data_IF_814367543893
#
_entry.id   IF_814367543893
#
_cell.length_a   1.000
_cell.length_b   1.000
_cell.length_c   1.000
_cell.angle_alpha   90.00
_cell.angle_beta   90.00
_cell.angle_gamma   90.00
#
_symmetry.space_group_name_H-M   'P 1'
#
loop_
_entity.id
_entity.type
_entity.pdbx_description
1 polymer ?
#
# COMPACT_ATOMS: atom_id res chain seq x y z
N UNK A 1 18.14 -62.45 -5.29
CA UNK A 1 18.53 -62.19 -6.89
C UNK A 1 17.74 -60.69 -6.29
N UNK A 2 17.63 -59.59 -6.01
CA UNK A 2 17.75 -58.44 -5.42
C UNK A 2 17.90 -57.40 -6.97
N UNK A 3 16.79 -57.07 -8.15
CA UNK A 3 16.81 -55.99 -8.96
C UNK A 3 17.70 -54.96 -8.62
N UNK A 4 18.50 -54.60 -9.67
CA UNK A 4 19.20 -53.15 -9.37
C UNK A 4 18.66 -51.46 -9.55
N UNK A 5 17.16 -52.27 -10.24
CA UNK A 5 16.84 -50.99 -10.32
C UNK A 5 15.34 -50.38 -9.60
N UNK A 6 15.46 -50.62 -8.51
CA UNK A 6 14.61 -49.70 -7.64
C UNK A 6 15.19 -48.95 -6.73
N UNK A 7 16.45 -49.18 -6.54
CA UNK A 7 17.02 -48.49 -5.84
C UNK A 7 17.25 -46.69 -6.44
N UNK A 8 17.62 -46.72 -7.66
CA UNK A 8 17.85 -45.42 -8.37
C UNK A 8 16.99 -44.85 -8.72
N UNK A 9 15.31 -45.75 -8.61
CA UNK A 9 14.27 -44.58 -8.72
C UNK A 9 13.86 -44.23 -7.08
N UNK A 10 13.87 -44.55 -6.27
CA UNK A 10 13.76 -44.04 -4.84
C UNK A 10 14.48 -42.81 -4.55
N UNK A 11 15.65 -42.86 -5.46
CA UNK A 11 16.49 -41.87 -4.51
C UNK A 11 16.29 -41.00 -5.45
N UNK A 12 15.91 -41.22 -7.13
CA UNK A 12 15.46 -40.08 -8.17
C UNK A 12 13.63 -38.98 -7.40
N UNK A 13 12.72 -39.88 -7.08
CA UNK A 13 11.56 -39.50 -6.60
C UNK A 13 12.13 -39.14 -5.22
N UNK A 14 13.10 -39.26 -4.19
CA UNK A 14 13.44 -39.06 -3.04
C UNK A 14 13.95 -37.41 -3.27
N UNK A 15 14.99 -36.88 -4.11
CA UNK A 15 15.77 -35.95 -4.89
C UNK A 15 14.33 -34.83 -4.90
N UNK A 16 13.45 -35.67 -6.16
CA UNK A 16 11.81 -34.26 -6.61
C UNK A 16 11.44 -33.97 -5.30
N UNK A 17 10.97 -34.96 -4.80
CA UNK A 17 10.17 -34.56 -3.60
C UNK A 17 10.41 -33.22 -2.09
N UNK A 18 11.92 -33.85 -2.27
CA UNK A 18 12.61 -32.81 -1.41
C UNK A 18 12.81 -31.43 -1.93
N UNK A 19 13.15 -31.34 -3.38
CA UNK A 19 12.77 -29.86 -4.07
C UNK A 19 11.85 -29.69 -3.50
N UNK A 20 10.45 -30.34 -4.40
CA UNK A 20 9.55 -29.75 -4.11
C UNK A 20 9.01 -28.78 -3.00
N UNK A 21 9.80 -29.95 -1.61
CA UNK A 21 9.15 -29.93 -0.22
C UNK A 21 9.70 -28.06 -0.21
N UNK A 22 11.19 -27.73 -0.22
CA UNK A 22 12.13 -27.05 -0.31
C UNK A 22 11.26 -25.76 -1.25
N UNK A 23 10.69 -25.84 -2.31
CA UNK A 23 10.27 -24.71 -3.04
C UNK A 23 8.74 -24.80 -2.39
N UNK A 24 8.02 -25.22 -2.06
CA UNK A 24 6.84 -24.60 -1.08
C UNK A 24 7.24 -24.01 0.25
N UNK A 25 8.09 -24.66 0.81
CA UNK A 25 8.39 -24.23 1.93
C UNK A 25 9.08 -22.51 1.84
N UNK A 26 9.80 -22.18 1.13
CA UNK A 26 10.04 -20.96 0.39
C UNK A 26 9.21 -19.77 0.44
N UNK A 27 8.49 -20.96 -0.32
CA UNK A 27 7.23 -19.78 -0.53
C UNK A 27 6.15 -19.24 0.52
N UNK A 28 5.69 -20.79 0.78
CA UNK A 28 5.05 -20.45 2.80
C UNK A 28 6.09 -19.20 3.66
N UNK A 29 6.60 -19.51 3.63
CA UNK A 29 7.84 -18.50 4.56
C UNK A 29 7.90 -16.90 3.73
N UNK A 30 7.94 -17.00 2.23
CA UNK A 30 7.67 -15.73 1.54
C UNK A 30 6.10 -15.10 2.25
N UNK A 31 5.12 -15.87 1.95
CA UNK A 31 4.03 -15.58 2.11
C UNK A 31 3.56 -15.14 3.58
N UNK A 32 4.41 -15.29 4.66
CA UNK A 32 4.68 -15.00 6.11
C UNK A 32 4.79 -13.13 6.10
N UNK A 33 3.36 -12.15 6.92
CA UNK A 33 3.58 -11.00 6.82
C UNK A 33 4.85 -11.01 7.81
N UNK A 34 5.93 -9.99 7.13
CA UNK A 34 7.31 -9.80 7.85
C UNK A 34 7.11 -8.91 9.04
N UNK A 35 7.97 -9.32 10.23
CA UNK A 35 7.88 -8.53 11.28
C UNK A 35 7.62 -7.61 11.12
N UNK A 36 7.21 -6.85 12.32
CA UNK A 36 6.96 -4.90 12.55
C UNK A 36 8.41 -4.72 13.14
N UNK A 37 8.91 -3.82 12.09
CA UNK A 37 10.29 -3.45 12.30
C UNK A 37 10.03 -2.52 13.31
N UNK A 38 10.61 -2.30 14.13
CA UNK A 38 10.53 -0.84 14.96
C UNK A 38 11.32 0.39 13.98
N UNK A 39 11.09 1.44 13.77
CA UNK A 39 12.16 2.26 13.55
C UNK A 39 12.18 3.43 14.04
N UNK A 40 13.46 4.22 14.20
CA UNK A 40 14.02 5.13 15.00
C UNK A 40 13.73 6.23 13.60
N UNK A 41 12.97 7.45 14.85
CA UNK A 41 12.63 8.75 14.02
C UNK A 41 13.60 9.37 13.70
N UNK A 42 14.55 8.53 12.35
CA UNK A 42 15.41 9.45 11.56
C UNK A 42 14.85 10.31 10.79
N UNK A 43 15.74 11.45 10.19
CA UNK A 43 14.96 12.48 9.05
C UNK A 43 13.83 12.28 8.06
N UNK A 44 14.55 10.61 7.28
CA UNK A 44 13.72 9.70 6.57
C UNK A 44 12.06 9.55 6.90
N UNK A 45 11.99 9.24 8.40
CA UNK A 45 10.72 8.94 8.91
C UNK A 45 10.43 10.34 9.56
N UNK A 46 10.67 11.16 9.70
CA UNK A 46 10.21 12.55 9.64
C UNK A 46 9.52 12.88 8.89
N UNK A 47 10.46 12.89 7.56
CA UNK A 47 10.31 13.54 6.12
C UNK A 47 9.24 12.96 5.75
N UNK A 48 8.54 11.43 6.03
CA UNK A 48 7.49 10.30 5.87
C UNK A 48 6.13 11.15 6.43
N UNK A 49 6.19 10.84 7.89
CA UNK A 49 5.19 11.63 9.09
C UNK A 49 4.81 13.58 7.96
N UNK A 50 5.70 13.67 7.96
CA UNK A 50 5.74 15.13 8.61
C UNK A 50 5.18 16.35 6.74
N UNK A 51 5.03 15.48 5.68
CA UNK A 51 4.93 15.66 4.26
C UNK A 51 3.78 16.67 4.34
N UNK A 52 3.66 17.43 4.42
CA UNK A 52 2.44 18.74 3.82
C UNK A 52 1.60 18.51 2.99
N UNK A 53 2.31 18.15 1.93
CA UNK A 53 1.89 17.69 0.37
C UNK A 53 0.96 15.95 0.37
N UNK A 54 0.87 15.37 1.47
CA UNK A 54 0.29 14.00 1.43
C UNK A 54 -1.02 14.29 1.63
N UNK A 55 -1.83 13.47 1.13
CA UNK A 55 -3.30 13.55 1.19
C UNK A 55 -3.74 12.74 2.54
N UNK A 56 -4.58 13.42 3.60
CA UNK A 56 -5.07 12.71 5.01
C UNK A 56 -6.34 12.58 5.09
N UNK A 57 -6.44 11.65 6.27
CA UNK A 57 -7.76 11.33 6.57
C UNK A 57 -8.11 11.05 8.39
N UNK A 58 -8.97 11.79 9.18
CA UNK A 58 -8.65 11.37 10.12
C UNK A 58 -8.39 12.94 10.92
N UNK A 59 -8.66 12.98 12.63
CA UNK A 59 -8.21 14.26 12.78
C UNK A 59 -6.56 14.22 12.78
N UNK A 60 -5.85 15.54 12.96
CA UNK A 60 -4.80 15.72 12.85
C UNK A 60 -4.02 15.65 14.20
N UNK A 61 -4.37 15.35 15.02
CA UNK A 61 -4.24 15.27 16.39
C UNK A 61 -4.04 13.92 17.14
N UNK A 62 -4.53 13.11 16.18
CA UNK A 62 -4.81 11.38 16.52
C UNK A 62 -3.39 10.91 17.26
N UNK A 63 -3.63 10.14 18.31
CA UNK A 63 -2.67 9.20 18.88
C UNK A 63 -1.64 8.35 18.03
N UNK A 64 -2.20 7.81 16.90
CA UNK A 64 -1.30 7.31 15.61
C UNK A 64 -2.01 7.56 14.98
N UNK A 65 -0.82 8.10 14.15
CA UNK A 65 -0.15 8.07 12.70
C UNK A 65 0.01 6.64 12.16
N UNK A 66 -0.75 6.43 10.69
CA UNK A 66 -0.48 5.26 9.90
C UNK A 66 0.05 5.72 8.45
N UNK A 67 0.92 5.77 8.46
CA UNK A 67 1.20 6.02 7.05
C UNK A 67 0.88 4.68 6.00
N UNK A 68 0.17 4.87 4.62
CA UNK A 68 0.34 3.88 3.83
C UNK A 68 0.64 4.50 2.33
N UNK A 69 1.78 3.25 1.72
CA UNK A 69 2.22 3.06 0.37
C UNK A 69 1.25 2.54 -0.28
N UNK A 70 0.73 2.72 -1.59
CA UNK A 70 -0.13 2.17 -1.80
C UNK A 70 0.56 2.26 -3.29
N UNK A 71 -0.89 1.45 -3.97
CA UNK A 71 -0.72 1.43 -5.60
C UNK A 71 -1.62 0.87 -6.31
N UNK A 72 -2.80 1.46 -7.12
CA UNK A 72 -4.03 1.38 -7.76
C UNK A 72 -4.37 0.26 -8.19
N UNK A 73 -3.40 -0.27 -8.92
CA UNK A 73 -2.87 -1.51 -9.54
C UNK A 73 -2.53 -2.95 -9.28
N UNK A 74 -2.03 -2.48 -7.74
CA UNK A 74 -1.54 -3.44 -6.88
C UNK A 74 -2.74 -4.41 -5.81
N UNK A 75 -3.02 -5.71 -6.22
CA UNK A 75 -4.03 -6.33 -6.13
C UNK A 75 -4.09 -6.32 -4.65
N UNK A 76 -2.94 -6.83 -3.61
CA UNK A 76 -2.92 -6.63 -2.49
C UNK A 76 -3.61 -5.82 -1.98
N UNK A 77 -2.93 -4.27 -2.35
CA UNK A 77 -3.70 -2.82 -2.23
C UNK A 77 -5.24 -3.14 -2.24
N UNK A 78 -5.57 -3.46 -2.83
CA UNK A 78 -6.97 -3.45 -3.05
C UNK A 78 -7.73 -4.27 -2.32
N UNK A 79 -7.36 -5.48 -2.03
CA UNK A 79 -7.87 -6.58 -0.99
C UNK A 79 -7.68 -5.69 0.54
N UNK A 80 -6.85 -5.15 0.60
CA UNK A 80 -6.33 -4.57 2.27
C UNK A 80 -6.59 -3.08 2.65
N UNK A 81 -7.30 -2.42 1.38
CA UNK A 81 -8.09 -1.30 1.58
C UNK A 81 -9.13 -1.27 2.08
N UNK A 82 -10.23 -1.93 2.21
CA UNK A 82 -11.14 -1.75 3.06
C UNK A 82 -11.11 -1.58 4.88
N UNK A 83 -9.76 -2.49 5.24
CA UNK A 83 -9.67 -2.87 6.41
C UNK A 83 -9.30 -1.22 6.77
N UNK A 84 -8.23 -0.31 5.75
CA UNK A 84 -8.51 0.97 6.32
C UNK A 84 -9.52 1.74 6.73
N UNK A 85 -10.13 1.68 5.79
CA UNK A 85 -11.22 2.24 5.88
C UNK A 85 -12.12 2.16 7.03
N UNK A 86 -12.42 0.83 7.35
CA UNK A 86 -13.44 0.65 8.51
C UNK A 86 -12.20 0.92 10.10
N UNK A 87 -10.97 1.01 9.54
CA UNK A 87 -10.48 1.22 10.98
C UNK A 87 -10.44 2.57 11.04
N UNK A 88 -10.68 3.68 10.20
CA UNK A 88 -11.07 5.13 10.03
C UNK A 88 -12.57 5.46 10.31
N UNK A 89 -13.61 3.93 10.37
CA UNK A 89 -14.79 4.79 10.32
C UNK A 89 -14.67 4.94 12.35
N UNK A 90 -14.09 3.50 12.74
CA UNK A 90 -14.35 2.72 14.08
C UNK A 90 -13.31 3.74 15.26
N UNK A 91 -12.28 4.14 14.64
CA UNK A 91 -11.31 5.18 15.61
C UNK A 91 -10.99 6.27 15.56
N UNK A 92 -11.65 7.16 16.02
CA UNK A 92 -11.29 8.80 15.48
C UNK A 92 -10.05 9.13 15.94
N UNK A 93 -8.91 8.06 17.10
CA UNK A 93 -7.48 8.11 17.42
C UNK A 93 -6.75 8.03 16.35
N UNK A 94 -7.20 7.68 15.32
CA UNK A 94 -6.00 7.10 13.98
C UNK A 94 -6.09 8.64 12.72
N UNK A 95 -5.25 8.94 12.83
CA UNK A 95 -4.97 9.52 11.19
C UNK A 95 -4.12 8.37 10.22
N UNK A 96 -4.46 8.34 8.72
CA UNK A 96 -3.75 8.42 7.96
C UNK A 96 -3.21 9.27 6.49
N UNK A 97 -2.07 9.05 6.59
CA UNK A 97 -1.15 9.76 5.54
C UNK A 97 -1.00 8.40 4.27
N UNK A 98 -1.35 9.46 3.28
CA UNK A 98 -1.73 8.09 2.03
C UNK A 98 -0.42 8.60 1.05
N UNK A 99 0.55 7.38 0.84
CA UNK A 99 1.72 7.68 -0.20
C UNK A 99 1.03 7.05 -1.28
N UNK A 100 0.75 7.73 -2.36
CA UNK A 100 0.62 7.02 -3.82
C UNK A 100 1.91 7.03 -4.25
N UNK A 101 2.45 5.55 -4.56
CA UNK A 101 3.37 5.30 -4.91
C UNK A 101 3.12 3.88 -6.23
N UNK A 102 3.34 4.65 -7.47
CA UNK A 102 2.46 4.12 -8.56
C UNK A 102 3.58 3.39 -9.37
N UNK A 103 4.25 1.93 -8.98
CA UNK A 103 5.21 1.05 -9.53
C UNK A 103 4.39 -0.21 -10.42
N UNK A 104 3.40 -0.37 -10.63
CA UNK A 104 2.92 -1.30 -11.48
C UNK A 104 2.48 -1.15 -12.93
N UNK A 105 3.28 0.35 -13.63
CA UNK A 105 3.42 0.18 -15.14
C UNK A 105 2.14 1.92 -15.40
N UNK A 106 2.00 2.15 -15.97
CA UNK A 106 1.22 3.68 -16.57
C UNK A 106 0.18 3.82 -16.32
N UNK A 107 -1.16 2.64 -16.16
CA UNK A 107 -1.99 2.49 -15.34
C UNK A 107 -2.09 3.23 -13.97
N UNK A 108 -0.98 2.91 -13.20
CA UNK A 108 -0.95 3.29 -12.14
C UNK A 108 -0.49 4.31 -11.75
N UNK A 109 0.25 4.99 -12.50
CA UNK A 109 0.93 6.46 -12.55
C UNK A 109 -0.08 7.20 -13.09
N UNK A 110 -1.21 6.81 -13.90
CA UNK A 110 -2.30 7.69 -13.93
C UNK A 110 -3.02 7.51 -13.37
N UNK A 111 -3.60 6.92 -12.57
CA UNK A 111 -4.84 6.70 -11.31
C UNK A 111 -3.93 7.53 -10.28
N UNK A 112 -2.36 7.70 -10.21
CA UNK A 112 -2.33 8.07 -8.57
C UNK A 112 -2.00 9.53 -8.83
N UNK A 113 -1.85 10.26 -10.22
CA UNK A 113 -1.94 11.02 -10.59
C UNK A 113 -3.14 12.07 -10.52
N UNK A 114 -4.39 11.37 -11.03
CA UNK A 114 -5.67 11.74 -10.79
C UNK A 114 -6.52 12.04 -9.13
N UNK A 115 -5.67 10.63 -8.87
CA UNK A 115 -5.85 10.76 -6.96
C UNK A 115 -5.81 12.25 -6.42
N UNK A 116 -4.18 12.35 -6.82
CA UNK A 116 -3.51 13.65 -6.40
C UNK A 116 -4.14 14.83 -6.51
N UNK A 117 -4.20 14.73 -7.95
CA UNK A 117 -5.09 16.01 -8.42
C UNK A 117 -7.04 16.26 -7.58
N UNK A 118 -7.16 15.25 -7.46
CA UNK A 118 -8.18 15.35 -6.47
C UNK A 118 -8.67 15.77 -5.10
N UNK A 119 -7.70 16.17 -4.51
CA UNK A 119 -7.07 16.49 -3.23
C UNK A 119 -7.95 18.26 -3.37
N UNK A 120 -7.43 18.72 -4.57
CA UNK A 120 -8.08 20.11 -4.91
C UNK A 120 -9.48 20.23 -5.04
N UNK A 121 -10.56 18.92 -5.16
CA UNK A 121 -11.59 19.30 -4.90
C UNK A 121 -12.05 18.74 -3.28
N UNK A 122 -11.38 18.62 -2.48
CA UNK A 122 -11.40 18.09 -1.28
C UNK A 122 -11.86 16.42 -1.50
N UNK A 123 -11.70 15.97 -2.46
CA UNK A 123 -12.46 14.19 -2.84
C UNK A 123 -11.49 12.97 -3.15
N UNK A 124 -10.05 13.31 -2.52
CA UNK A 124 -8.85 12.29 -2.69
C UNK A 124 -9.47 10.98 -1.91
N UNK A 125 -10.17 11.06 -0.63
CA UNK A 125 -9.98 9.55 0.15
C UNK A 125 -11.39 9.28 -0.79
N UNK A 126 -12.96 9.53 -1.35
CA UNK A 126 -13.51 9.78 -2.05
C UNK A 126 -13.29 8.81 -3.18
N UNK A 127 -12.02 9.50 -4.03
CA UNK A 127 -11.98 9.05 -5.26
C UNK A 127 -10.65 7.45 -4.79
N UNK A 128 -9.69 7.81 -3.93
CA UNK A 128 -8.58 6.81 -3.81
C UNK A 128 -9.94 5.47 -3.30
N UNK A 129 -10.86 5.58 -2.51
CA UNK A 129 -11.69 3.93 -2.24
C UNK A 129 -12.53 3.82 -3.59
N UNK A 130 -12.86 4.37 -4.10
CA UNK A 130 -13.23 4.07 -5.59
C UNK A 130 -12.38 3.39 -6.38
N UNK A 131 -11.21 3.88 -6.69
CA UNK A 131 -9.70 3.33 -7.85
C UNK A 131 -9.43 2.11 -6.78
N UNK A 132 -9.33 2.10 -5.36
CA UNK A 132 -9.01 0.87 -5.02
C UNK A 132 -9.99 -0.53 -5.05
N UNK A 133 -10.94 0.24 -5.24
CA UNK A 133 -12.07 -1.18 -5.23
C UNK A 133 -12.61 -1.58 -7.11
N UNK A 134 -11.67 -0.54 -7.78
CA UNK A 134 -12.18 -0.62 -9.21
C UNK A 134 -11.41 -2.04 -9.64
N UNK A 135 -11.63 -2.79 -10.63
CA UNK A 135 -10.67 -3.94 -11.62
C UNK A 135 -10.66 -3.95 -12.80
N UNK A 136 -9.54 -4.53 -13.14
CA UNK A 136 -9.13 -4.39 -14.75
C UNK A 136 -8.34 -3.26 -14.84
N UNK A 137 -8.60 -2.49 -16.45
CA UNK A 137 -7.13 -1.40 -16.84
C UNK A 137 -8.09 -0.27 -16.22
N UNK A 138 -6.87 0.79 -15.76
CA UNK A 138 -7.27 2.12 -15.60
C UNK A 138 -6.79 2.99 -16.64
N UNK A 139 -7.43 2.71 -17.72
CA UNK A 139 -7.42 3.95 -18.82
C UNK A 139 -7.82 5.93 -18.43
N UNK A 140 -7.38 6.20 -18.95
CA UNK A 140 -8.44 7.79 -18.67
C UNK A 140 -9.68 7.75 -18.77
N UNK A 141 -10.23 6.71 -19.45
CA UNK A 141 -11.86 6.81 -19.30
C UNK A 141 -11.86 6.30 -18.58
N UNK A 142 -11.89 5.51 -18.22
CA UNK A 142 -12.38 4.38 -16.78
C UNK A 142 -11.99 5.45 -15.45
N UNK A 143 -11.34 6.14 -15.73
CA UNK A 143 -10.68 7.04 -14.34
C UNK A 143 -11.43 8.04 -14.12
N UNK A 144 -12.28 8.77 -15.44
CA UNK A 144 -12.92 9.51 -15.57
C UNK A 144 -14.82 9.32 -15.33
N UNK A 145 -15.05 8.03 -15.18
CA UNK A 145 -16.33 7.23 -15.13
C UNK A 145 -16.24 7.37 -13.03
N UNK A 146 -15.10 6.52 -12.86
CA UNK A 146 -14.60 6.48 -11.61
C UNK A 146 -14.87 7.86 -10.47
N UNK A 147 -14.02 8.88 -11.07
CA UNK A 147 -14.16 10.34 -10.71
C UNK A 147 -15.61 10.85 -10.54
N UNK A 148 -16.30 10.57 -11.59
CA UNK A 148 -17.63 10.99 -11.50
C UNK A 148 -18.60 10.35 -10.53
N UNK A 149 -18.32 9.33 -10.46
CA UNK A 149 -18.78 8.46 -9.34
C UNK A 149 -19.10 8.61 -8.12
N UNK A 150 -17.58 9.06 -8.00
CA UNK A 150 -16.78 9.57 -6.56
C UNK A 150 -17.60 10.65 -6.27
N UNK A 151 -18.08 11.66 -7.27
CA UNK A 151 -18.64 12.80 -6.74
C UNK A 151 -17.68 13.93 -7.29
N UNK A 152 -16.53 13.99 -8.48
CA UNK A 152 -15.40 14.95 -8.44
C UNK A 152 -16.47 15.41 -10.09
N UNK A 153 -15.77 17.08 -10.12
CA UNK A 153 -16.23 17.85 -11.39
C UNK A 153 -14.83 17.22 -12.52
N UNK A 154 -14.93 16.31 -13.42
CA UNK A 154 -14.53 15.39 -14.16
C UNK A 154 -13.45 16.70 -14.96
N UNK A 155 -13.94 17.38 -14.98
CA UNK A 155 -13.74 18.53 -16.36
C UNK A 155 -12.43 19.21 -15.37
N UNK A 156 -12.79 19.68 -14.12
CA UNK A 156 -12.23 20.37 -13.12
C UNK A 156 -11.01 19.30 -12.83
N UNK A 157 -11.44 18.14 -12.54
CA UNK A 157 -10.34 17.41 -12.43
C UNK A 157 -8.75 17.15 -13.63
N UNK A 158 -9.55 17.42 -14.69
CA UNK A 158 -8.74 17.07 -16.11
C UNK A 158 -7.60 18.49 -15.74
N UNK A 159 -8.49 19.92 -15.72
CA UNK A 159 -7.87 20.67 -15.78
C UNK A 159 -6.83 21.00 -14.53
N UNK A 160 -7.33 20.38 -13.19
CA UNK A 160 -6.35 20.34 -12.26
C UNK A 160 -5.14 19.02 -12.26
N UNK A 161 -5.28 18.90 -13.13
CA UNK A 161 -4.02 17.16 -13.57
C UNK A 161 -3.22 18.08 -14.73
N UNK A 162 -3.42 18.81 -15.45
CA UNK A 162 -2.56 19.81 -16.64
C UNK A 162 -2.39 20.76 -15.91
N UNK A 163 -2.95 21.76 -15.04
CA UNK A 163 -2.29 23.25 -14.41
C UNK A 163 -1.52 22.66 -13.12
N UNK A 164 -0.98 21.52 -12.40
CA UNK A 164 -0.51 20.86 -11.65
C UNK A 164 0.21 19.25 -11.63
N UNK A 165 0.38 19.21 -13.05
CA UNK A 165 1.12 18.35 -13.19
C UNK A 165 2.59 18.55 -12.66
N UNK A 166 3.52 19.42 -12.56
CA UNK A 166 4.61 19.77 -11.81
C UNK A 166 4.51 18.98 -9.74
N UNK A 167 3.75 19.49 -9.65
CA UNK A 167 3.55 19.74 -8.42
C UNK A 167 3.57 18.07 -8.48
N UNK A 168 2.44 17.33 -8.80
CA UNK A 168 2.21 15.88 -8.69
C UNK A 168 3.42 15.28 -8.71
N UNK A 169 3.91 15.16 -10.02
CA UNK A 169 4.85 14.70 -10.28
C UNK A 169 5.90 14.57 -9.23
N UNK A 170 6.24 16.31 -8.73
CA UNK A 170 7.29 15.92 -7.76
C UNK A 170 6.61 15.27 -6.17
N UNK A 171 5.06 15.25 -5.91
CA UNK A 171 4.41 14.37 -4.62
C UNK A 171 5.01 13.46 -4.99
N UNK A 172 4.41 12.87 -5.89
CA UNK A 172 4.88 10.96 -6.90
C UNK A 172 6.66 10.79 -6.37
N UNK A 173 7.36 11.35 -6.69
CA UNK A 173 8.74 11.41 -6.65
C UNK A 173 8.82 11.51 -5.02
N UNK A 174 8.46 12.60 -4.36
CA UNK A 174 9.01 12.59 -2.89
C UNK A 174 8.58 11.13 -2.29
N UNK A 175 7.22 10.75 -2.74
CA UNK A 175 6.78 9.15 -2.22
C UNK A 175 7.43 8.44 -2.22
N UNK A 176 8.03 7.99 -3.79
CA UNK A 176 9.27 7.09 -4.31
C UNK A 176 10.24 6.68 -3.39
N UNK A 177 10.74 8.20 -3.34
CA UNK A 177 12.61 8.49 -2.29
C UNK A 177 11.74 8.24 -0.82
N UNK A 178 10.57 8.29 -0.04
CA UNK A 178 10.44 8.03 1.22
C UNK A 178 10.65 6.82 1.56
N UNK A 179 9.64 6.13 0.22
CA UNK A 179 9.08 4.72 -0.01
C UNK A 179 11.03 3.95 0.19
N UNK A 180 11.87 4.21 -0.74
CA UNK A 180 12.83 3.44 -1.21
C UNK A 180 13.98 4.03 -0.07
N UNK A 181 13.90 5.10 1.15
CA UNK A 181 14.62 5.60 1.94
C UNK A 181 14.54 4.84 3.65
N UNK A 182 12.77 4.18 2.86
CA UNK A 182 12.67 3.09 4.63
C UNK A 182 12.88 1.92 3.99
N UNK A 183 13.37 1.58 2.83
CA UNK A 183 14.16 0.25 2.39
C UNK A 183 12.45 -0.38 1.84
N UNK A 184 11.66 0.06 1.35
CA UNK A 184 10.16 -0.50 1.14
C UNK A 184 10.77 -1.83 -0.47
N UNK A 185 9.78 -2.74 -0.62
CA UNK A 185 10.48 -3.63 -1.70
C UNK A 185 9.57 -3.45 -2.51
N UNK A 186 7.93 -2.59 -1.95
CA UNK A 186 7.11 -3.04 -2.54
C UNK A 186 5.49 -2.09 -1.86
N UNK A 187 4.39 -2.53 -2.63
CA UNK A 187 3.43 -1.90 -2.26
C UNK A 187 2.52 -3.56 -1.97
N UNK A 188 1.26 -2.96 -0.57
CA UNK A 188 1.08 -2.15 0.06
C UNK A 188 2.67 -2.48 1.22
N UNK A 189 3.04 -0.83 1.86
CA UNK A 189 3.34 -0.86 2.98
C UNK A 189 3.40 0.17 4.27
N UNK A 190 2.88 -0.17 5.26
CA UNK A 190 2.50 0.54 6.41
C UNK A 190 3.75 1.05 7.60
N UNK A 191 3.53 2.34 7.85
CA UNK A 191 4.05 2.91 8.73
C UNK A 191 2.95 3.45 10.44
N UNK A 192 2.73 2.32 11.24
CA UNK A 192 2.28 2.50 11.83
C UNK A 192 2.79 2.61 13.48
N UNK A 193 2.59 3.82 13.67
CA UNK A 193 3.41 4.88 14.86
C UNK A 193 4.89 4.24 14.23
N UNK A 194 5.68 4.04 15.24
CA UNK A 194 6.89 3.33 14.87
C UNK A 194 7.27 2.18 14.46
N UNK A 195 6.41 1.21 13.57
CA UNK A 195 6.79 0.37 13.32
C UNK A 195 6.22 0.29 11.91
N UNK A 196 7.42 0.12 10.83
CA UNK A 196 7.22 -0.30 9.32
C UNK A 196 7.27 -2.09 9.21
N UNK A 197 5.67 -2.11 8.47
CA UNK A 197 5.45 -3.14 8.16
C UNK A 197 4.99 -3.59 6.47
N UNK A 198 5.83 -4.59 5.64
CA UNK A 198 5.53 -4.58 4.77
C UNK A 198 4.48 -5.70 4.27
N UNK A 199 3.97 -5.57 3.37
CA UNK A 199 2.05 -6.37 2.75
C UNK A 199 1.44 -6.01 3.22
N UNK A 200 0.03 -6.84 2.89
CA UNK A 200 -1.13 -6.06 3.18
C UNK A 200 -1.52 -6.60 4.68
N UNK A 201 -2.60 -5.98 4.80
CA UNK A 201 -3.07 -6.25 6.79
C UNK A 201 -4.84 -6.36 6.68
N UNK A 202 -4.87 -7.26 7.19
CA UNK A 202 -6.11 -7.59 7.17
C UNK A 202 -6.78 -6.45 8.86
N UNK A 203 -8.18 -6.56 8.73
CA UNK A 203 -8.71 -5.73 10.19
C UNK A 203 -7.85 -6.10 11.52
N UNK A 204 -7.76 -7.50 11.63
CA UNK A 204 -7.37 -7.85 13.08
C UNK A 204 -5.72 -7.41 13.20
N UNK A 205 -5.38 -7.75 11.99
CA UNK A 205 -3.53 -7.13 12.45
C UNK A 205 -3.28 -5.61 12.16
N UNK A 206 -4.18 -4.82 11.30
CA UNK A 206 -4.01 -3.51 11.60
C UNK A 206 -4.47 -3.08 12.76
N UNK A 207 -5.30 -3.34 13.35
CA UNK A 207 -5.93 -2.98 14.82
C UNK A 207 -4.93 -3.29 15.72
N UNK A 208 -4.13 -4.80 15.99
CA UNK A 208 -3.42 -4.95 16.79
C UNK A 208 -1.95 -4.03 16.56
N UNK A 209 -1.48 -3.64 15.06
CA UNK A 209 -0.65 -2.47 14.63
C UNK A 209 -0.56 -1.70 15.71
N UNK A 210 -2.16 -0.89 14.93
CA UNK A 210 -2.69 0.49 15.79
C UNK A 210 -2.34 0.48 17.50
N UNK A 211 -3.05 -0.98 18.32
CA UNK A 211 -2.86 -0.97 19.63
C UNK A 211 -1.18 -0.82 20.29
N UNK A 212 -0.75 -1.52 19.47
CA UNK A 212 1.20 -1.64 19.61
C UNK A 212 1.39 0.05 19.65
N UNK A 213 1.20 0.54 18.61
CA UNK A 213 1.67 2.18 18.25
C UNK A 213 1.37 2.81 19.86
N UNK A 214 0.11 2.50 20.15
CA UNK A 214 -0.38 3.67 21.40
C UNK A 214 -0.12 2.98 22.80
N UNK A 215 0.33 1.29 22.53
CA UNK A 215 1.09 1.45 23.87
C UNK A 215 2.72 1.94 23.98
N UNK A 216 3.04 2.17 22.98
CA UNK A 216 4.66 2.85 22.92
C UNK A 216 4.80 4.50 22.85
N UNK A 217 3.19 5.41 22.73
CA UNK A 217 3.22 6.51 22.82
C UNK A 217 3.07 7.04 24.25
N UNK A 218 2.51 5.78 25.10
CA UNK A 218 2.49 6.30 26.44
C UNK A 218 3.59 6.12 27.30
#
# INVERSE_FOLDING_TARGET
MSTPGSRHLIRRYGLVAAIVAGVTASWLLQALPRPAQPLARTPVVAGVLDDPGSPRAGLRDAYVTVVIFTDYRCGICQATDPALERLLAKDPGVQVIFKDWPIRGADSTIAAHAALASDRQGRYRAFHTALMASRGSLDPQRIDRIAAEAGLDVARLRADQIAHAPEIDAQLRRHAFQALGLGLAGTPAYLVGPYLIQGGLDDGQLAAAVRRARRKAR
#
